data_IF_281305828122
#
_entry.id   IF_281305828122
#
_cell.length_a   1.000
_cell.length_b   1.000
_cell.length_c   1.000
_cell.angle_alpha   90.00
_cell.angle_beta   90.00
_cell.angle_gamma   90.00
#
_symmetry.space_group_name_H-M   'P 1'
#
loop_
_entity.id
_entity.type
_entity.pdbx_description
1 polymer ?
#
# COMPACT_ATOMS: atom_id res chain seq x y z
N UNK A 1 79.75 -47.62 0.45
CA UNK A 1 78.62 -46.60 0.24
C UNK A 1 78.06 -45.57 -0.93
N UNK A 2 77.05 -45.88 -1.10
CA UNK A 2 76.02 -45.01 -2.07
C UNK A 2 74.27 -44.97 -1.88
N UNK A 3 73.79 -43.98 -1.78
CA UNK A 3 73.12 -43.41 -1.17
C UNK A 3 71.96 -43.84 -0.97
N UNK A 4 70.89 -44.30 -0.53
CA UNK A 4 68.99 -44.01 -0.95
C UNK A 4 68.27 -43.22 -1.27
N UNK A 5 68.08 -42.13 -2.00
CA UNK A 5 67.20 -41.52 -2.75
C UNK A 5 65.72 -42.31 -2.74
N UNK A 6 64.93 -42.32 -1.72
CA UNK A 6 63.25 -42.64 -2.29
C UNK A 6 62.30 -41.34 -2.70
N UNK A 7 62.39 -41.26 -4.26
CA UNK A 7 61.49 -40.49 -4.35
C UNK A 7 59.91 -40.76 -4.06
N UNK A 8 59.38 -39.55 -3.34
CA UNK A 8 58.63 -39.79 -2.94
C UNK A 8 57.07 -39.03 -4.24
N UNK A 9 56.86 -39.73 -4.86
CA UNK A 9 55.57 -39.42 -6.07
C UNK A 9 54.32 -38.93 -5.23
N UNK A 10 54.33 -37.80 -4.83
CA UNK A 10 53.22 -37.07 -5.08
C UNK A 10 52.40 -36.64 -5.87
N UNK A 11 51.14 -37.85 -5.88
CA UNK A 11 49.69 -37.53 -6.99
C UNK A 11 49.22 -36.40 -6.79
N UNK A 12 49.61 -35.38 -7.64
CA UNK A 12 48.50 -34.19 -7.06
C UNK A 12 47.15 -34.12 -7.95
N UNK A 13 46.31 -34.98 -7.39
CA UNK A 13 44.53 -35.07 -7.57
C UNK A 13 44.05 -33.92 -7.72
N UNK A 14 44.25 -32.72 -8.56
CA UNK A 14 43.14 -31.53 -8.85
C UNK A 14 41.77 -31.99 -8.65
N UNK A 15 41.13 -31.94 -7.26
CA UNK A 15 39.63 -32.29 -7.72
C UNK A 15 39.51 -30.56 -8.06
N UNK A 16 38.43 -30.55 -9.27
CA UNK A 16 37.98 -29.57 -9.74
C UNK A 16 36.55 -29.78 -8.89
N UNK A 17 36.34 -29.05 -8.00
CA UNK A 17 34.78 -28.70 -7.69
C UNK A 17 33.68 -27.97 -8.64
N UNK A 18 33.20 -28.72 -9.33
CA UNK A 18 31.63 -28.14 -9.99
C UNK A 18 31.45 -27.40 -9.14
N UNK A 19 31.47 -26.27 -8.99
CA UNK A 19 30.28 -25.46 -8.39
C UNK A 19 29.79 -25.22 -9.29
N UNK A 20 27.98 -25.70 -9.11
CA UNK A 20 27.20 -25.31 -10.14
C UNK A 20 26.94 -24.17 -10.71
N UNK A 21 27.17 -23.52 -11.73
CA UNK A 21 27.24 -22.60 -12.50
C UNK A 21 25.56 -22.34 -12.22
N UNK A 22 25.20 -21.46 -11.13
CA UNK A 22 23.85 -20.85 -11.32
C UNK A 22 24.03 -19.98 -12.69
N UNK A 23 23.16 -19.91 -13.32
CA UNK A 23 23.03 -19.43 -14.23
C UNK A 23 22.12 -18.10 -14.39
N UNK A 24 23.22 -16.80 -13.59
CA UNK A 24 22.70 -15.81 -13.30
C UNK A 24 21.64 -15.11 -13.77
N UNK A 25 20.50 -15.30 -13.30
CA UNK A 25 18.73 -14.38 -13.70
C UNK A 25 18.67 -13.03 -14.36
N UNK A 26 18.98 -13.02 -15.71
CA UNK A 26 18.93 -11.83 -16.38
C UNK A 26 17.91 -11.05 -15.87
N UNK A 27 18.58 -9.69 -15.31
CA UNK A 27 17.69 -8.51 -15.50
C UNK A 27 17.51 -7.73 -16.10
N UNK A 28 16.69 -6.29 -16.03
CA UNK A 28 16.32 -5.20 -17.24
C UNK A 28 16.03 -4.36 -16.49
N UNK A 29 15.83 -3.24 -17.05
CA UNK A 29 15.40 -1.83 -16.95
C UNK A 29 14.08 -1.56 -17.81
N UNK A 30 13.14 -0.75 -16.51
CA UNK A 30 12.24 -0.54 -17.47
C UNK A 30 11.91 1.47 -17.00
N UNK A 31 12.40 2.11 -18.02
CA UNK A 31 11.88 3.70 -17.97
C UNK A 31 10.48 4.09 -18.33
N UNK A 32 10.04 4.61 -17.46
CA UNK A 32 8.57 4.90 -17.85
C UNK A 32 8.24 6.72 -17.94
N UNK A 33 8.45 6.93 -19.36
CA UNK A 33 8.13 8.38 -19.45
C UNK A 33 6.96 9.21 -19.28
N UNK A 34 6.56 10.20 -18.07
CA UNK A 34 5.65 10.76 -17.34
C UNK A 34 5.84 11.98 -17.41
N UNK A 35 5.14 13.06 -17.81
CA UNK A 35 5.48 14.32 -17.95
C UNK A 35 5.40 15.25 -16.40
N UNK A 36 5.06 14.62 -15.13
CA UNK A 36 5.23 15.26 -14.03
C UNK A 36 5.84 14.32 -12.46
N UNK A 37 6.90 16.01 -12.19
CA UNK A 37 7.34 14.99 -11.53
C UNK A 37 6.76 14.88 -9.97
N UNK A 38 7.63 14.03 -8.92
CA UNK A 38 7.17 13.50 -7.85
C UNK A 38 5.91 12.74 -7.96
N UNK A 39 5.62 11.80 -8.93
CA UNK A 39 4.60 10.96 -8.71
C UNK A 39 4.85 10.06 -9.27
N UNK A 40 4.21 8.76 -7.77
CA UNK A 40 4.90 7.77 -6.86
C UNK A 40 4.13 6.27 -8.05
N UNK A 41 5.59 5.61 -8.98
CA UNK A 41 5.20 4.34 -9.51
C UNK A 41 5.16 3.15 -8.73
N UNK A 42 4.43 2.36 -9.23
CA UNK A 42 4.19 1.26 -8.68
C UNK A 42 4.15 -0.26 -9.76
N UNK A 43 5.46 -0.99 -9.31
CA UNK A 43 5.24 -2.30 -10.48
C UNK A 43 4.54 -2.96 -9.09
N UNK A 44 3.56 -3.88 -9.43
CA UNK A 44 3.13 -5.43 -9.48
C UNK A 44 3.27 -6.81 -10.07
N UNK A 45 4.63 -7.62 -9.93
CA UNK A 45 4.70 -8.57 -10.51
C UNK A 45 3.47 -9.50 -10.52
N UNK A 46 3.08 -9.47 -11.66
CA UNK A 46 1.77 -10.87 -12.31
C UNK A 46 2.62 -11.84 -12.24
N UNK A 47 3.71 -12.64 -12.93
CA UNK A 47 3.84 -13.57 -13.41
C UNK A 47 4.74 -14.03 -14.61
N UNK A 48 4.18 -14.96 -14.76
CA UNK A 48 5.55 -14.84 -16.55
C UNK A 48 4.45 -15.65 -17.60
N UNK A 49 4.73 -15.34 -18.92
CA UNK A 49 4.12 -16.10 -20.16
C UNK A 49 4.55 -17.24 -20.10
N UNK A 50 3.41 -18.41 -20.24
CA UNK A 50 3.58 -19.61 -20.32
C UNK A 50 2.64 -19.98 -20.85
N UNK A 51 2.63 -21.01 -22.36
CA UNK A 51 1.78 -21.33 -23.15
C UNK A 51 0.83 -20.62 -23.12
N UNK A 52 1.22 -19.13 -24.63
CA UNK A 52 0.12 -18.09 -24.69
C UNK A 52 -0.64 -17.66 -23.69
N UNK A 53 -0.25 -18.01 -22.25
CA UNK A 53 -1.40 -16.71 -21.12
C UNK A 53 -0.09 -16.75 -19.98
N UNK A 54 -0.76 -15.57 -19.36
CA UNK A 54 -0.02 -15.62 -18.17
C UNK A 54 -0.08 -16.18 -17.61
N UNK A 55 0.59 -17.04 -16.70
CA UNK A 55 0.40 -18.04 -15.24
C UNK A 55 0.94 -16.87 -14.08
N UNK A 56 -0.11 -16.43 -14.07
CA UNK A 56 -0.37 -15.68 -12.52
C UNK A 56 0.42 -16.05 -11.10
N UNK A 57 1.03 -15.37 -10.89
CA UNK A 57 1.85 -15.73 -9.18
C UNK A 57 1.84 -15.08 -7.98
N UNK A 58 2.21 -15.54 -7.27
CA UNK A 58 2.02 -14.54 -5.94
C UNK A 58 0.49 -14.10 -5.39
N UNK A 59 0.14 -13.17 -5.38
CA UNK A 59 -1.30 -12.82 -4.76
C UNK A 59 -1.80 -12.86 -6.14
N UNK A 60 -1.46 -12.67 -7.06
CA UNK A 60 -2.69 -12.67 -8.35
C UNK A 60 -2.85 -14.18 -8.81
N UNK A 61 -2.73 -15.39 -8.50
CA UNK A 61 -3.26 -16.39 -8.43
C UNK A 61 -4.43 -16.71 -9.00
N UNK A 62 -5.33 -15.65 -8.30
CA UNK A 62 -6.59 -16.49 -8.39
C UNK A 62 -7.74 -15.17 -9.12
N UNK A 63 -6.43 -14.15 -9.79
CA UNK A 63 -7.13 -13.35 -10.73
C UNK A 63 -7.62 -13.39 -12.15
N UNK A 64 -8.83 -13.55 -11.81
CA UNK A 64 -9.72 -13.98 -13.23
C UNK A 64 -9.82 -12.85 -14.15
N UNK A 65 -9.31 -12.82 -15.38
CA UNK A 65 -8.92 -11.79 -16.33
C UNK A 65 -9.57 -12.25 -17.74
N UNK A 66 -9.98 -11.10 -18.24
CA UNK A 66 -10.16 -11.04 -19.60
C UNK A 66 -9.25 -10.22 -20.58
N UNK A 67 -9.06 -11.01 -21.84
CA UNK A 67 -8.41 -11.16 -22.68
C UNK A 67 -8.16 -9.39 -23.44
N UNK A 68 -8.64 -8.33 -23.31
CA UNK A 68 -8.23 -7.55 -23.50
C UNK A 68 -7.24 -6.62 -22.10
N UNK A 69 -6.04 -6.31 -22.83
CA UNK A 69 -5.21 -5.92 -22.07
C UNK A 69 -5.34 -4.50 -21.20
N UNK A 70 -6.23 -3.58 -21.39
CA UNK A 70 -6.27 -2.27 -21.07
C UNK A 70 -7.90 -2.79 -19.96
N UNK A 71 -8.68 -3.00 -20.19
CA UNK A 71 -9.60 -3.71 -19.42
C UNK A 71 -9.05 -4.58 -17.66
N UNK A 72 -8.05 -5.31 -18.73
CA UNK A 72 -7.01 -6.07 -17.75
C UNK A 72 -6.51 -5.38 -16.21
N UNK A 73 -5.86 -4.46 -17.13
CA UNK A 73 -4.93 -3.57 -16.49
C UNK A 73 -6.10 -2.53 -15.07
N UNK A 74 -7.24 -2.39 -15.89
CA UNK A 74 -8.43 -1.87 -15.00
C UNK A 74 -8.35 -2.53 -13.45
N UNK A 75 -8.79 -3.93 -14.38
CA UNK A 75 -9.73 -4.97 -13.59
C UNK A 75 -8.36 -5.42 -12.22
N UNK A 76 -7.25 -5.17 -12.80
CA UNK A 76 -6.43 -5.72 -11.87
C UNK A 76 -5.44 -4.51 -10.86
N UNK A 77 -5.98 -3.37 -11.19
CA UNK A 77 -5.88 -2.44 -10.41
C UNK A 77 -6.76 -2.26 -9.13
N UNK A 78 -8.15 -2.56 -9.46
CA UNK A 78 -9.20 -3.07 -8.61
C UNK A 78 -9.01 -4.02 -7.82
N UNK A 79 -8.51 -5.24 -8.18
CA UNK A 79 -8.11 -5.72 -7.24
C UNK A 79 -7.04 -5.70 -6.35
N UNK A 80 -5.57 -4.57 -6.58
CA UNK A 80 -4.33 -4.36 -5.68
C UNK A 80 -5.46 -3.74 -4.74
N UNK A 81 -6.30 -2.61 -5.14
CA UNK A 81 -6.22 -1.69 -3.94
C UNK A 81 -8.00 -2.47 -3.09
N UNK A 82 -8.50 -3.20 -3.59
CA UNK A 82 -9.45 -4.33 -2.69
C UNK A 82 -8.89 -5.19 -1.63
N UNK A 83 -7.59 -5.24 -1.72
CA UNK A 83 -6.73 -6.81 -1.26
C UNK A 83 -5.34 -5.79 -0.78
N UNK A 84 -5.17 -4.92 -1.09
CA UNK A 84 -4.15 -4.40 -0.45
C UNK A 84 -2.81 -4.56 -0.65
N UNK A 85 -2.69 -5.18 -2.06
CA UNK A 85 -1.45 -6.05 -2.04
C UNK A 85 0.00 -4.89 -2.79
N UNK A 86 0.95 -5.47 -1.80
CA UNK A 86 2.19 -4.71 -1.91
C UNK A 86 2.82 -4.85 -3.19
N UNK A 87 3.61 -3.40 -3.59
CA UNK A 87 4.63 -3.36 -5.06
C UNK A 87 5.64 -4.66 -4.59
N UNK A 88 6.16 -4.80 -5.99
CA UNK A 88 7.10 -5.64 -5.75
C UNK A 88 8.56 -4.46 -5.93
N UNK A 89 8.47 -2.99 -6.71
CA UNK A 89 9.16 -1.97 -7.07
C UNK A 89 8.25 -0.75 -6.62
N UNK A 90 8.78 0.66 -6.48
CA UNK A 90 8.19 1.95 -6.33
C UNK A 90 8.73 3.24 -6.42
N UNK A 91 8.89 3.97 -7.62
CA UNK A 91 10.11 5.08 -7.33
C UNK A 91 8.97 5.95 -7.94
N UNK A 92 9.55 7.02 -7.69
CA UNK A 92 9.28 8.63 -8.36
C UNK A 92 9.61 8.91 -9.86
N UNK A 93 8.58 9.78 -10.45
CA UNK A 93 8.98 10.67 -11.72
C UNK A 93 9.98 11.74 -11.44
N UNK A 94 10.77 12.09 -12.06
CA UNK A 94 11.89 12.97 -12.00
C UNK A 94 12.38 13.54 -13.48
N UNK A 95 12.28 14.33 -13.88
CA UNK A 95 13.02 14.83 -15.24
C UNK A 95 12.05 14.47 -16.19
N UNK A 96 10.91 14.57 -15.98
CA UNK A 96 10.29 13.40 -17.32
C UNK A 96 10.05 12.06 -17.08
N UNK A 97 11.10 11.23 -16.02
CA UNK A 97 11.33 9.55 -16.36
C UNK A 97 11.04 9.28 -15.30
N UNK A 98 10.69 8.20 -14.77
CA UNK A 98 10.40 7.02 -13.84
C UNK A 98 11.57 5.69 -14.37
N UNK A 99 12.49 5.79 -13.75
CA UNK A 99 13.12 4.46 -14.14
C UNK A 99 13.47 3.49 -12.94
N UNK A 100 13.07 1.85 -13.02
CA UNK A 100 13.25 0.85 -12.54
C UNK A 100 14.08 0.15 -13.09
N UNK A 101 14.81 -0.30 -12.05
CA UNK A 101 16.37 -1.28 -12.25
C UNK A 101 16.42 -2.80 -11.85
N UNK A 102 17.12 -3.64 -12.05
CA UNK A 102 16.99 -5.15 -11.52
C UNK A 102 15.62 -5.22 -11.55
N UNK A 103 14.77 -5.46 -12.79
CA UNK A 103 13.73 -6.30 -13.09
C UNK A 103 13.93 -7.41 -13.47
N UNK A 104 13.58 -8.52 -13.16
CA UNK A 104 13.46 -9.84 -13.15
C UNK A 104 12.50 -10.15 -14.45
N UNK A 105 12.33 -11.14 -14.95
CA UNK A 105 11.76 -11.31 -15.98
C UNK A 105 10.14 -12.16 -15.56
N UNK A 106 8.81 -11.17 -16.59
CA UNK A 106 7.86 -11.54 -16.30
C UNK A 106 6.68 -10.56 -16.51
N UNK A 107 5.76 -10.51 -16.12
CA UNK A 107 4.67 -9.14 -16.62
C UNK A 107 3.93 -8.26 -15.36
N UNK A 108 4.32 -7.52 -15.15
CA UNK A 108 3.87 -6.27 -14.14
C UNK A 108 2.76 -5.25 -14.93
N UNK A 109 1.88 -5.13 -13.92
CA UNK A 109 0.72 -4.09 -13.79
C UNK A 109 1.92 -3.40 -13.42
N UNK A 110 1.61 -1.68 -13.66
CA UNK A 110 2.09 -0.52 -13.42
C UNK A 110 1.18 0.44 -13.27
N UNK A 111 1.27 0.99 -11.61
CA UNK A 111 0.05 2.26 -11.11
C UNK A 111 0.58 3.19 -10.90
N UNK A 112 0.47 4.43 -11.13
CA UNK A 112 0.94 5.34 -10.80
C UNK A 112 -0.18 6.22 -9.28
N UNK A 113 0.32 6.92 -8.45
CA UNK A 113 -0.32 7.89 -7.50
C UNK A 113 -0.79 9.06 -8.59
N UNK A 114 -2.24 9.39 -8.42
CA UNK A 114 -3.01 10.48 -8.23
C UNK A 114 -2.14 11.60 -7.89
N UNK A 115 -2.14 13.06 -8.77
CA UNK A 115 -1.21 14.61 -8.84
C UNK A 115 -1.95 15.31 -8.51
N UNK A 116 -2.01 16.43 -7.84
CA UNK A 116 -2.52 17.63 -8.51
C UNK A 116 -1.01 18.57 -8.40
N UNK A 117 -0.99 19.19 -9.96
CA UNK A 117 0.22 20.47 -9.99
C UNK A 117 -0.52 21.21 -11.03
N UNK A 118 -0.26 22.66 -10.96
CA UNK A 118 -0.59 24.09 -11.49
C UNK A 118 -2.25 23.54 -11.67
N UNK A 119 -2.80 23.06 -11.05
CA UNK A 119 -4.06 23.17 -11.08
C UNK A 119 -4.81 22.14 -12.06
N UNK A 120 -4.11 21.49 -12.03
CA UNK A 120 -4.39 20.02 -13.53
C UNK A 120 -4.15 18.80 -12.05
N UNK A 121 -5.29 18.04 -12.71
CA UNK A 121 -5.52 16.70 -11.91
C UNK A 121 -4.98 15.44 -12.56
N UNK A 122 -3.73 14.82 -12.11
CA UNK A 122 -3.19 13.73 -13.15
C UNK A 122 -3.14 12.69 -12.98
N UNK A 123 -4.01 11.57 -13.26
CA UNK A 123 -4.32 10.08 -13.03
C UNK A 123 -3.77 9.13 -14.10
N UNK A 124 -2.65 8.95 -13.99
CA UNK A 124 -2.39 7.48 -14.51
C UNK A 124 -3.05 6.72 -14.71
N UNK A 125 -3.31 6.21 -15.64
CA UNK A 125 -3.78 4.94 -16.35
C UNK A 125 -3.29 3.70 -16.15
N UNK A 126 -3.87 3.05 -15.57
CA UNK A 126 -3.26 1.31 -15.62
C UNK A 126 -2.57 1.12 -16.35
N UNK A 127 -1.71 0.44 -16.73
CA UNK A 127 -1.00 -0.39 -17.76
C UNK A 127 -0.45 -1.81 -17.23
N UNK A 128 -0.20 -2.67 -18.07
CA UNK A 128 0.94 -4.01 -18.44
C UNK A 128 2.15 -3.46 -19.10
N UNK A 129 2.89 -4.03 -18.48
CA UNK A 129 4.36 -4.23 -19.61
C UNK A 129 5.07 -5.76 -18.85
N UNK A 130 5.77 -5.89 -19.95
CA UNK A 130 6.69 -7.33 -19.77
C UNK A 130 8.17 -7.06 -20.27
N UNK A 131 8.95 -7.70 -19.30
CA UNK A 131 10.02 -7.82 -19.06
C UNK A 131 10.84 -9.12 -19.34
N UNK A 132 11.42 -9.50 -20.51
CA UNK A 132 11.86 -8.49 -21.54
C UNK A 132 10.90 -7.91 -22.33
N UNK A 133 11.11 -7.00 -23.09
CA UNK A 133 10.39 -6.06 -23.96
C UNK A 133 10.40 -7.07 -24.95
N UNK A 134 9.58 -7.30 -25.99
CA UNK A 134 9.18 -8.21 -27.30
C UNK A 134 8.70 -7.17 -28.60
N UNK A 135 10.01 -7.77 -29.21
CA UNK A 135 9.56 -6.90 -30.68
C UNK A 135 10.01 -7.82 -31.65
N UNK A 136 8.85 -8.38 -32.48
CA UNK A 136 8.71 -9.56 -33.29
C UNK A 136 9.81 -10.41 -32.48
N UNK A 137 10.79 -10.79 -33.23
CA UNK A 137 12.26 -11.84 -32.63
C UNK A 137 13.60 -11.22 -31.30
N UNK A 138 13.12 -9.96 -31.11
CA UNK A 138 14.10 -9.95 -30.64
C UNK A 138 13.94 -9.35 -28.97
N UNK A 139 14.25 -9.89 -27.99
CA UNK A 139 13.86 -9.72 -26.83
C UNK A 139 14.78 -8.18 -26.40
N UNK A 140 14.13 -7.20 -26.00
CA UNK A 140 14.68 -5.97 -25.26
C UNK A 140 14.73 -5.86 -23.82
N UNK A 141 16.23 -6.08 -23.08
CA UNK A 141 16.22 -5.97 -21.61
C UNK A 141 16.65 -4.85 -20.98
N UNK A 142 16.27 -3.84 -21.97
CA UNK A 142 16.11 -2.23 -21.67
C UNK A 142 14.81 -1.87 -22.46
N UNK A 143 13.95 -1.17 -21.47
CA UNK A 143 12.44 -1.02 -22.11
C UNK A 143 11.92 0.75 -21.83
N UNK A 144 12.00 1.20 -22.90
CA UNK A 144 11.40 2.31 -22.59
C UNK A 144 9.65 2.64 -22.96
N UNK A 145 8.51 2.88 -22.28
CA UNK A 145 7.54 3.08 -22.48
C UNK A 145 6.44 4.71 -21.92
N UNK A 146 6.03 4.87 -22.59
CA UNK A 146 5.12 5.85 -22.22
C UNK A 146 3.71 5.84 -21.46
N UNK A 147 3.72 6.28 -20.33
CA UNK A 147 2.32 6.40 -19.60
C UNK A 147 1.41 7.00 -20.04
N UNK A 148 0.14 6.22 -20.40
CA UNK A 148 -1.27 6.49 -20.53
C UNK A 148 -1.35 7.66 -19.26
N UNK A 149 -2.13 8.62 -19.36
CA UNK A 149 -2.68 9.64 -18.50
C UNK A 149 -3.97 10.54 -18.96
N UNK A 150 -4.74 10.68 -17.65
CA UNK A 150 -6.05 11.76 -17.94
C UNK A 150 -5.64 12.98 -17.17
N UNK A 151 -5.81 14.05 -17.80
CA UNK A 151 -5.58 15.40 -17.04
C UNK A 151 -7.11 15.67 -17.07
N UNK A 152 -7.20 16.69 -15.90
CA UNK A 152 -8.66 17.65 -15.52
C UNK A 152 -7.96 19.38 -15.17
N UNK A 153 -8.44 20.16 -15.39
CA UNK A 153 -7.75 21.44 -15.08
C UNK A 153 -9.44 21.89 -13.95
N UNK A 154 -8.54 21.77 -12.71
CA UNK A 154 -9.51 22.14 -11.19
C UNK A 154 -9.88 23.80 -11.82
N UNK A 155 -10.60 24.79 -11.34
CA UNK A 155 -11.15 25.53 -11.39
C UNK A 155 -10.27 26.66 -10.50
N UNK A 156 -9.72 27.75 -10.92
CA UNK A 156 -8.61 28.39 -10.19
C UNK A 156 -9.07 29.04 -8.59
N UNK A 157 -10.53 29.10 -8.08
CA UNK A 157 -11.26 29.08 -6.92
C UNK A 157 -12.19 27.73 -6.57
N UNK A 158 -12.18 27.44 -5.84
CA UNK A 158 -12.82 26.20 -5.89
C UNK A 158 -13.97 26.80 -4.15
N UNK A 159 -14.65 26.05 -3.86
CA UNK A 159 -15.50 26.23 -2.47
C UNK A 159 -16.04 24.84 -2.09
N UNK A 160 -15.97 24.89 -0.71
CA UNK A 160 -16.21 23.28 -0.51
C UNK A 160 -17.40 23.42 0.90
N UNK A 161 -18.23 23.27 0.61
CA UNK A 161 -19.66 22.97 1.62
C UNK A 161 -19.73 21.55 2.88
N UNK A 162 -19.96 21.83 4.07
CA UNK A 162 -19.74 20.59 4.60
C UNK A 162 -21.58 20.50 5.38
N UNK A 163 -21.73 20.13 5.40
CA UNK A 163 -23.07 19.59 6.30
C UNK A 163 -23.51 18.07 6.95
N UNK A 164 -23.45 18.76 8.48
CA UNK A 164 -23.63 17.77 9.15
C UNK A 164 -25.45 17.48 9.31
N UNK A 165 -25.63 15.82 9.33
CA UNK A 165 -26.90 15.65 9.59
C UNK A 165 -26.99 14.66 10.56
N UNK A 166 -28.11 14.36 11.21
CA UNK A 166 -28.23 13.40 12.69
C UNK A 166 -29.30 12.52 12.54
N UNK A 167 -28.71 11.13 12.32
CA UNK A 167 -29.78 9.85 12.31
C UNK A 167 -30.07 9.35 13.30
N UNK A 168 -30.52 10.37 14.70
CA UNK A 168 -30.80 9.53 15.91
C UNK A 168 -31.87 10.03 16.46
N UNK A 169 -33.03 10.11 15.23
CA UNK A 169 -34.66 10.06 15.74
C UNK A 169 -34.79 11.15 16.99
N UNK A 170 -33.81 12.65 17.02
CA UNK A 170 -34.01 13.93 17.32
C UNK A 170 -33.61 13.43 19.10
N UNK A 171 -32.82 12.69 19.34
CA UNK A 171 -32.09 11.97 21.04
C UNK A 171 -31.65 13.70 21.47
N UNK A 172 -31.90 13.36 22.32
CA UNK A 172 -32.39 14.80 23.31
C UNK A 172 -30.97 14.70 23.94
N UNK A 173 -29.85 13.82 23.84
CA UNK A 173 -28.79 13.33 24.38
C UNK A 173 -27.70 13.60 23.05
N UNK A 174 -28.31 14.84 21.97
CA UNK A 174 -27.59 15.04 20.95
C UNK A 174 -26.40 16.20 21.78
N UNK A 175 -25.09 16.21 21.05
CA UNK A 175 -24.02 17.28 21.01
C UNK A 175 -24.48 18.13 20.30
N UNK A 176 -24.12 19.71 21.73
CA UNK A 176 -24.52 21.09 20.94
C UNK A 176 -23.66 21.75 20.12
N UNK A 177 -22.49 20.74 19.74
CA UNK A 177 -21.63 21.31 18.47
C UNK A 177 -20.91 20.21 18.23
N UNK A 178 -20.17 19.92 17.24
CA UNK A 178 -18.82 19.28 16.86
C UNK A 178 -18.37 19.99 16.24
N UNK A 179 -16.20 20.09 16.17
CA UNK A 179 -15.53 20.07 15.42
C UNK A 179 -15.42 19.73 14.24
N UNK A 180 -15.26 19.87 13.35
CA UNK A 180 -15.00 19.56 11.53
C UNK A 180 -13.57 20.18 11.36
N UNK A 181 -12.52 19.34 11.02
CA UNK A 181 -11.36 19.86 10.12
C UNK A 181 -11.13 20.06 8.63
N UNK A 182 -10.70 20.79 7.47
CA UNK A 182 -10.73 20.53 6.77
C UNK A 182 -8.87 20.48 6.85
N UNK A 183 -8.66 19.67 5.77
CA UNK A 183 -7.51 18.71 5.50
C UNK A 183 -6.69 19.34 4.16
N UNK A 184 -5.80 19.89 4.29
CA UNK A 184 -5.50 20.14 2.89
C UNK A 184 -3.54 19.26 2.69
N UNK A 185 -4.08 18.52 1.46
CA UNK A 185 -3.15 16.88 1.32
C UNK A 185 -2.96 16.04 2.83
N UNK A 186 -4.00 15.65 2.93
CA UNK A 186 -3.59 15.04 4.54
C UNK A 186 -3.04 16.14 5.98
N UNK A 187 -3.14 17.44 5.78
CA UNK A 187 -2.58 18.21 6.77
C UNK A 187 -3.62 19.08 6.85
N UNK A 188 -3.61 19.00 8.46
CA UNK A 188 -4.86 20.13 8.89
C UNK A 188 -4.52 21.69 8.81
N UNK A 189 -5.39 21.94 7.75
CA UNK A 189 -5.68 23.25 7.44
C UNK A 189 -6.73 24.59 8.36
N UNK A 190 -7.65 23.92 8.50
CA UNK A 190 -8.37 24.80 9.36
C UNK A 190 -9.56 24.36 10.41
N UNK A 191 -10.32 24.58 11.09
CA UNK A 191 -10.84 24.07 12.03
C UNK A 191 -12.49 24.56 11.99
N UNK A 192 -13.27 23.77 12.01
CA UNK A 192 -14.46 24.71 12.64
C UNK A 192 -15.61 24.50 13.15
N UNK A 193 -16.52 25.27 14.26
CA UNK A 193 -17.31 24.06 14.52
C UNK A 193 -18.72 24.49 13.94
N UNK A 194 -19.30 23.21 14.31
CA UNK A 194 -20.58 22.84 12.98
C UNK A 194 -21.52 22.72 14.65
N UNK A 195 -22.90 23.41 14.70
CA UNK A 195 -23.77 23.46 15.82
C UNK A 195 -25.01 23.79 15.12
N UNK A 196 -26.01 23.99 16.42
CA UNK A 196 -27.78 24.54 15.87
C UNK A 196 -27.29 25.67 15.52
N UNK A 197 -26.36 26.74 16.20
CA UNK A 197 -26.29 28.20 15.86
C UNK A 197 -26.02 28.25 14.01
N UNK A 198 -25.43 27.09 13.67
CA UNK A 198 -24.70 27.76 12.06
C UNK A 198 -25.44 26.16 11.01
N UNK A 199 -27.00 26.02 12.11
CA UNK A 199 -27.46 25.15 10.67
C UNK A 199 -26.76 23.79 10.47
N UNK A 200 -25.88 23.67 11.58
CA UNK A 200 -25.15 22.44 11.05
C UNK A 200 -24.28 22.02 9.63
N UNK A 201 -24.07 23.69 9.25
CA UNK A 201 -22.97 23.64 8.42
C UNK A 201 -22.20 24.56 8.00
N UNK A 202 -21.21 24.26 7.06
CA UNK A 202 -20.03 25.80 6.80
C UNK A 202 -19.98 25.45 5.41
N UNK A 203 -18.69 26.70 4.88
CA UNK A 203 -18.15 26.83 3.47
C UNK A 203 -16.75 27.43 3.85
N UNK A 204 -16.10 26.88 3.18
CA UNK A 204 -15.17 26.94 2.88
C UNK A 204 -15.36 27.60 1.29
N UNK A 205 -14.28 29.09 1.35
CA UNK A 205 -14.32 29.84 -0.36
C UNK A 205 -12.93 30.20 -0.50
N UNK A 206 -12.67 30.16 -1.47
CA UNK A 206 -11.13 30.24 -2.84
C UNK A 206 -10.28 29.68 -1.77
N UNK A 207 -10.66 28.14 -1.86
CA UNK A 207 -9.71 26.90 -1.48
C UNK A 207 -9.15 26.92 -3.03
N UNK A 208 -7.81 26.82 -2.84
CA UNK A 208 -6.86 26.81 -4.02
C UNK A 208 -6.79 25.40 -4.57
N UNK A 209 -7.05 25.27 -6.03
CA UNK A 209 -7.10 24.44 -7.01
C UNK A 209 -5.56 23.51 -6.93
N UNK A 210 -5.00 23.63 -6.47
CA UNK A 210 -3.43 22.99 -6.35
C UNK A 210 -3.92 21.88 -5.44
N UNK A 211 -4.04 21.81 -4.66
CA UNK A 211 -4.54 21.10 -3.30
C UNK A 211 -5.41 19.71 -3.34
N UNK A 212 -5.37 18.75 -2.55
CA UNK A 212 -6.77 17.89 -2.46
C UNK A 212 -7.01 18.66 -1.27
N UNK A 213 -8.29 18.67 -0.82
CA UNK A 213 -9.24 19.47 0.28
C UNK A 213 -9.84 17.99 0.59
N UNK A 214 -9.97 17.39 1.53
CA UNK A 214 -10.49 16.14 2.88
C UNK A 214 -10.90 16.92 3.84
N UNK A 215 -12.19 16.32 4.18
CA UNK A 215 -13.19 16.81 5.61
C UNK A 215 -13.50 16.09 6.73
N UNK A 216 -12.84 16.05 7.71
CA UNK A 216 -12.79 14.88 9.12
C UNK A 216 -13.50 15.63 10.16
N UNK A 217 -14.32 14.97 11.11
CA UNK A 217 -14.84 15.13 11.96
C UNK A 217 -14.28 14.95 13.33
N UNK A 218 -13.58 15.62 13.84
CA UNK A 218 -12.72 15.84 15.12
C UNK A 218 -13.72 15.44 16.48
N UNK A 219 -14.51 15.43 16.54
CA UNK A 219 -15.07 14.92 17.96
C UNK A 219 -16.10 13.71 17.42
N UNK A 220 -14.78 12.68 18.39
CA UNK A 220 -15.90 11.48 18.52
C UNK A 220 -16.90 10.76 19.37
N UNK A 221 -18.08 10.55 19.25
CA UNK A 221 -18.94 10.36 20.61
C UNK A 221 -19.20 8.49 20.39
N UNK A 222 -19.00 8.19 21.70
CA UNK A 222 -18.97 6.53 21.63
C UNK A 222 -20.62 5.98 21.37
N UNK A 223 -21.73 6.63 21.47
CA UNK A 223 -23.21 6.47 21.10
C UNK A 223 -23.50 6.35 19.65
N UNK A 224 -21.94 6.64 18.76
CA UNK A 224 -22.56 7.36 17.44
C UNK A 224 -21.61 6.70 16.21
N UNK A 225 -21.46 6.60 15.35
CA UNK A 225 -21.26 5.91 14.50
C UNK A 225 -21.51 7.03 13.24
N UNK A 226 -19.98 7.15 13.10
CA UNK A 226 -19.50 8.48 11.70
C UNK A 226 -19.83 7.71 10.29
N UNK A 227 -20.17 8.49 8.89
CA UNK A 227 -20.19 7.90 8.33
C UNK A 227 -20.12 9.30 7.05
N UNK A 228 -19.11 9.42 6.07
CA UNK A 228 -18.77 11.00 5.64
C UNK A 228 -19.18 10.37 3.80
N UNK A 229 -19.70 11.14 3.53
CA UNK A 229 -20.37 11.19 1.86
C UNK A 229 -19.89 12.23 0.95
N UNK A 230 -19.17 12.26 -0.03
CA UNK A 230 -18.96 13.64 -0.99
C UNK A 230 -19.15 13.81 -2.16
N UNK A 231 -20.04 14.78 -3.00
CA UNK A 231 -20.63 14.38 -4.28
C UNK A 231 -20.27 16.58 -4.46
N UNK A 232 -19.41 15.80 -5.39
CA UNK A 232 -18.63 17.40 -6.37
C UNK A 232 -18.52 18.18 -4.84
N UNK A 233 -18.85 19.44 -4.62
CA UNK A 233 -17.94 20.60 -4.06
C UNK A 233 -18.83 20.22 -2.37
N UNK A 234 -19.82 19.32 -1.94
CA UNK A 234 -20.47 18.99 -0.85
C UNK A 234 -20.16 17.43 -0.49
N UNK A 235 -19.84 17.88 0.84
CA UNK A 235 -19.39 17.07 2.22
C UNK A 235 -20.46 17.00 2.94
N UNK A 236 -21.31 15.69 2.88
CA UNK A 236 -22.01 15.20 3.97
C UNK A 236 -21.46 14.15 5.35
N UNK A 237 -21.49 14.89 5.98
CA UNK A 237 -21.08 13.96 7.57
C UNK A 237 -22.71 13.28 8.27
N UNK A 238 -22.57 12.22 8.39
CA UNK A 238 -23.91 11.58 8.93
C UNK A 238 -23.15 11.31 10.20
N UNK A 239 -24.09 11.51 11.72
CA UNK A 239 -23.76 10.69 12.61
C UNK A 239 -25.08 10.14 12.81
N UNK A 240 -24.86 8.43 12.98
CA UNK A 240 -26.09 7.66 13.21
C UNK A 240 -26.16 7.21 14.80
N UNK A 241 -27.16 7.11 15.75
CA UNK A 241 -27.24 6.55 16.78
C UNK A 241 -27.15 5.26 16.89
N UNK A 242 -26.20 4.70 17.66
CA UNK A 242 -25.96 3.40 18.01
C UNK A 242 -27.04 2.48 18.61
N UNK A 243 -28.20 1.89 18.46
CA UNK A 243 -29.24 1.47 19.45
C UNK A 243 -28.85 0.36 20.56
N UNK A 244 -27.39 -0.02 20.67
CA UNK A 244 -26.86 -0.91 21.55
C UNK A 244 -25.92 -0.21 22.36
N UNK A 245 -26.03 -0.42 23.70
CA UNK A 245 -25.12 0.18 24.74
C UNK A 245 -24.29 -1.45 24.88
N UNK A 246 -23.19 -1.71 24.63
CA UNK A 246 -22.54 -2.80 25.09
C UNK A 246 -22.18 -2.32 26.85
N UNK A 247 -22.08 -2.98 27.65
CA UNK A 247 -21.92 -2.38 28.90
C UNK A 247 -20.78 -1.56 29.61
N UNK A 248 -20.54 -1.12 30.26
CA UNK A 248 -19.60 0.09 30.81
C UNK A 248 -18.26 -0.58 31.15
N UNK A 249 -17.15 -0.48 30.61
CA UNK A 249 -16.37 -0.67 30.81
C UNK A 249 -15.02 0.81 31.20
N UNK A 250 -14.26 0.59 31.93
CA UNK A 250 -13.80 1.97 32.25
C UNK A 250 -13.34 2.76 31.52
N UNK A 251 -12.73 4.05 31.10
CA UNK A 251 -12.03 4.35 30.32
C UNK A 251 -10.36 4.21 30.53
N UNK A 252 -9.13 4.34 29.76
CA UNK A 252 -7.79 4.43 30.17
C UNK A 252 -7.70 5.55 28.76
N UNK A 253 -6.42 6.94 28.88
CA UNK A 253 -6.40 7.52 28.20
C UNK A 253 -5.55 7.16 27.32
N UNK A 254 -4.84 8.43 26.26
CA UNK A 254 -4.46 7.80 25.06
C UNK A 254 -2.65 7.66 24.38
N UNK A 255 -2.52 7.21 23.98
CA UNK A 255 -1.45 7.16 22.94
C UNK A 255 -0.65 5.36 23.34
N UNK A 256 1.01 5.27 22.42
CA UNK A 256 0.61 5.41 21.23
C UNK A 256 1.51 4.03 20.71
N UNK A 257 1.38 3.46 19.59
CA UNK A 257 2.17 2.17 18.63
C UNK A 257 1.61 1.19 18.98
N UNK A 258 1.05 0.27 18.51
CA UNK A 258 1.25 -0.85 18.29
C UNK A 258 2.09 -2.07 17.85
N UNK A 259 3.03 -1.57 19.29
CA UNK A 259 3.99 -2.67 19.53
C UNK A 259 3.34 -4.08 20.29
N UNK A 260 4.00 -4.99 19.71
CA UNK A 260 3.61 -6.71 20.35
C UNK A 260 4.16 -6.49 21.98
N UNK A 261 3.12 -6.97 22.86
CA UNK A 261 3.65 -6.52 24.16
C UNK A 261 4.01 -7.83 24.63
N UNK A 262 5.79 -7.92 25.22
CA UNK A 262 6.16 -9.19 25.25
C UNK A 262 5.83 -10.15 26.85
N UNK A 263 5.57 -9.63 27.29
CA UNK A 263 5.32 -9.69 28.91
C UNK A 263 4.42 -11.21 28.56
N UNK A 264 3.36 -11.59 27.82
CA UNK A 264 3.00 -12.54 27.98
C UNK A 264 3.88 -14.28 27.94
N UNK A 265 4.81 -13.59 26.54
CA UNK A 265 5.54 -14.57 26.19
C UNK A 265 6.97 -14.76 27.20
N UNK A 266 6.81 -13.78 28.14
CA UNK A 266 8.35 -13.67 28.91
C UNK A 266 7.42 -15.10 30.96
N UNK A 267 6.33 -14.51 30.82
CA UNK A 267 5.57 -15.40 31.69
C UNK A 267 4.97 -16.95 31.34
N UNK A 268 4.64 -17.15 29.99
CA UNK A 268 5.12 -17.99 29.62
C UNK A 268 6.23 -19.18 29.65
N UNK A 269 7.18 -18.67 29.06
CA UNK A 269 8.53 -18.85 29.20
C UNK A 269 8.65 -19.20 29.92
N UNK A 270 8.83 -18.28 31.25
CA UNK A 270 9.15 -19.22 32.68
C UNK A 270 8.18 -20.12 32.94
N UNK A 271 6.53 -20.19 32.96
CA UNK A 271 6.08 -21.60 33.50
C UNK A 271 6.66 -22.50 32.33
N UNK A 272 7.06 -22.24 31.55
CA UNK A 272 7.24 -23.50 30.77
C UNK A 272 9.12 -24.44 31.41
N UNK A 273 9.76 -23.28 31.44
CA UNK A 273 11.05 -23.53 32.50
C UNK A 273 10.88 -24.54 33.44
N UNK A 274 9.84 -23.83 34.76
CA UNK A 274 9.32 -24.44 35.83
C UNK A 274 8.94 -26.05 35.34
N UNK A 275 8.22 -25.88 34.93
CA UNK A 275 7.60 -27.24 34.25
C UNK A 275 8.02 -28.19 33.74
N UNK A 276 9.42 -28.02 32.72
CA UNK A 276 10.47 -28.78 32.19
C UNK A 276 11.50 -29.20 33.55
N UNK A 277 11.34 -28.36 34.57
CA UNK A 277 12.12 -28.56 35.83
C UNK A 277 12.04 -29.41 36.58
N UNK A 278 10.80 -29.68 36.79
CA UNK A 278 9.63 -30.36 37.33
C UNK A 278 9.82 -31.83 36.95
N UNK A 279 9.52 -31.96 35.42
CA UNK A 279 9.69 -33.17 34.47
C UNK A 279 11.05 -33.38 35.21
N UNK A 280 11.82 -32.69 34.64
CA UNK A 280 13.21 -33.62 34.75
C UNK A 280 14.05 -33.42 36.16
N UNK A 281 13.16 -33.34 36.92
CA UNK A 281 13.56 -33.52 38.79
C UNK A 281 12.88 -34.99 38.98
N UNK A 282 11.82 -34.96 38.88
CA UNK A 282 10.37 -36.58 38.93
C UNK A 282 10.88 -37.58 37.97
N UNK A 283 11.83 -37.38 36.90
CA UNK A 283 12.11 -38.14 35.99
C UNK A 283 13.62 -38.62 36.34
N UNK A 284 14.13 -38.04 37.51
CA UNK A 284 15.53 -38.74 38.57
C UNK A 284 15.25 -39.20 39.55
N UNK A 285 13.88 -39.28 40.32
CA UNK A 285 13.35 -39.83 41.11
C UNK A 285 13.28 -41.66 41.28
N UNK A 286 12.95 -41.75 39.92
CA UNK A 286 12.39 -43.05 39.80
C UNK A 286 13.65 -43.86 38.84
N UNK A 287 15.33 -43.76 39.05
CA UNK A 287 16.12 -44.39 38.97
C UNK A 287 17.35 -44.98 39.81
#
# INVERSE_FOLDING_TARGET
>A
MKRCIKWLTAVLVILFSLTPVIAEEKMGDITIKYPVDNVTFKLFYLGEWKAEKINYQGDFKDAKITDDLNEAADALSAFVKKNNVNSSASEKSKDGEVNFSNIKKGIYLVLGEEKIDNKVHYRVRPMLLSMPAYNANTESWSTIVNAKYEQETIPGNTSLEVLKVWKDNNSKNRPKSIEVELLRNNEVYDTKTLSKKNNWKHTWNNLDGDYEWTVYEKTTFNDYSVSISRSNRKVVITNKLNKEIPPKTPKKQRIPQTGQLWWPVVILAGIGVVLISIGLSKGKADR
#
